data_IF_457854654691
#
_entry.id   IF_457854654691
#
_cell.length_a   1.000
_cell.length_b   1.000
_cell.length_c   1.000
_cell.angle_alpha   90.00
_cell.angle_beta   90.00
_cell.angle_gamma   90.00
#
_symmetry.space_group_name_H-M   'P 1'
#
loop_
_entity.id
_entity.type
_entity.pdbx_description
1 polymer ?
#
# COMPACT_ATOMS: atom_id res chain seq x y z
N UNK A 1 -15.97 -6.42 -22.02
CA UNK A 1 -15.22 -5.52 -21.03
C UNK A 1 -16.15 -5.43 -19.67
N UNK A 2 -17.23 -4.96 -19.80
CA UNK A 2 -17.70 -4.97 -18.20
C UNK A 2 -17.75 -5.71 -17.22
N UNK A 3 -17.57 -7.04 -16.95
CA UNK A 3 -17.50 -8.21 -16.49
C UNK A 3 -15.72 -8.52 -15.59
N UNK A 4 -14.83 -7.70 -16.50
CA UNK A 4 -13.05 -8.00 -16.24
C UNK A 4 -13.01 -7.09 -15.16
N UNK A 5 -13.52 -5.77 -14.78
CA UNK A 5 -13.25 -4.82 -13.67
C UNK A 5 -13.87 -5.47 -12.44
N UNK A 6 -14.89 -6.14 -12.65
CA UNK A 6 -15.82 -6.57 -11.43
C UNK A 6 -14.51 -7.93 -11.00
N UNK A 7 -14.27 -8.72 -11.79
CA UNK A 7 -13.26 -10.07 -11.76
C UNK A 7 -11.98 -9.60 -10.54
N UNK A 8 -11.68 -8.54 -10.80
CA UNK A 8 -10.44 -7.85 -10.32
C UNK A 8 -10.81 -7.71 -8.76
N UNK A 9 -12.11 -7.39 -8.49
CA UNK A 9 -12.60 -7.27 -6.86
C UNK A 9 -12.36 -8.88 -6.28
N UNK A 10 -12.79 -10.15 -6.89
CA UNK A 10 -12.90 -11.44 -6.41
C UNK A 10 -11.14 -11.56 -5.90
N UNK A 11 -11.79 -12.43 -4.31
CA UNK A 11 -10.81 -12.71 -4.17
C UNK A 11 -9.78 -13.79 -4.62
N UNK A 12 -8.23 -13.65 -4.66
CA UNK A 12 -7.29 -14.75 -5.47
C UNK A 12 -7.29 -16.19 -4.86
N UNK A 13 -7.91 -16.05 -3.59
CA UNK A 13 -7.88 -17.14 -2.81
C UNK A 13 -9.24 -17.76 -3.52
N UNK A 14 -9.71 -17.56 -3.37
CA UNK A 14 -11.56 -18.13 -3.08
C UNK A 14 -12.34 -17.70 -4.25
N UNK A 15 -12.04 -16.90 -4.80
CA UNK A 15 -13.00 -16.33 -6.25
C UNK A 15 -13.88 -15.75 -6.05
N UNK A 16 -14.56 -15.47 -4.51
CA UNK A 16 -15.78 -14.75 -4.05
C UNK A 16 -15.24 -13.58 -4.75
N UNK A 17 -16.63 -13.06 -4.45
CA UNK A 17 -16.36 -11.45 -5.06
C UNK A 17 -17.05 -10.75 -3.76
N UNK A 18 -16.44 -9.70 -2.94
CA UNK A 18 -17.03 -8.74 -1.74
C UNK A 18 -18.57 -8.81 -1.58
N UNK A 19 -19.14 -8.74 -0.64
CA UNK A 19 -20.59 -8.81 -0.71
C UNK A 19 -20.75 -7.62 -0.16
N UNK A 20 -22.10 -7.22 -1.31
CA UNK A 20 -22.72 -5.92 -1.90
C UNK A 20 -23.06 -5.26 -0.65
N UNK A 21 -23.40 -3.69 -0.25
CA UNK A 21 -23.68 -3.49 0.80
C UNK A 21 -25.74 -3.64 0.80
N UNK A 22 -26.03 -4.00 1.54
CA UNK A 22 -27.45 -4.54 2.01
C UNK A 22 -28.67 -3.64 1.13
N UNK A 23 -28.43 -2.30 1.55
CA UNK A 23 -29.40 -1.08 1.14
C UNK A 23 -29.04 -1.29 -0.54
N UNK A 24 -28.18 -1.39 -1.48
CA UNK A 24 -27.85 -1.64 -3.23
C UNK A 24 -28.16 -2.86 -3.51
N UNK A 25 -28.64 -3.83 -2.39
CA UNK A 25 -28.85 -5.31 -3.16
C UNK A 25 -30.63 -4.97 -3.21
N UNK A 26 -31.23 -4.31 -1.92
CA UNK A 26 -32.55 -4.48 -1.74
C UNK A 26 -32.87 -3.45 -2.95
N UNK A 27 -32.27 -2.59 -3.19
CA UNK A 27 -32.77 -1.69 -4.45
C UNK A 27 -32.61 -2.41 -5.82
N UNK A 28 -31.48 -3.05 -6.22
CA UNK A 28 -31.21 -3.62 -6.91
C UNK A 28 -32.75 -5.13 -7.45
N UNK A 29 -32.73 -5.18 -6.42
CA UNK A 29 -33.64 -6.41 -6.28
C UNK A 29 -35.19 -5.57 -6.72
N UNK A 30 -35.85 -4.48 -5.69
CA UNK A 30 -36.38 -3.88 -6.02
C UNK A 30 -37.15 -3.25 -7.79
N UNK A 31 -35.44 -2.82 -8.07
CA UNK A 31 -35.65 -2.27 -9.46
C UNK A 31 -35.95 -3.24 -10.52
N UNK A 32 -35.30 -4.38 -10.36
CA UNK A 32 -35.79 -5.67 -11.01
C UNK A 32 -37.15 -6.39 -11.20
N UNK A 33 -37.80 -6.24 -9.90
CA UNK A 33 -38.80 -7.21 -9.89
C UNK A 33 -40.31 -6.04 -10.18
N UNK A 34 -40.03 -4.48 -9.81
CA UNK A 34 -41.02 -3.81 -9.72
C UNK A 34 -41.48 -3.30 -10.87
N UNK A 35 -40.34 -2.92 -12.15
CA UNK A 35 -41.18 -2.69 -13.66
C UNK A 35 -42.21 -4.20 -14.21
N UNK A 36 -41.89 -5.19 -13.94
CA UNK A 36 -42.00 -6.60 -14.49
C UNK A 36 -43.70 -6.92 -13.95
N UNK A 37 -43.67 -6.26 -12.35
CA UNK A 37 -44.84 -6.26 -11.85
C UNK A 37 -45.82 -5.29 -12.19
N UNK A 38 -45.25 -4.33 -12.40
CA UNK A 38 -46.13 -3.10 -12.54
C UNK A 38 -46.86 -3.22 -14.40
N UNK A 39 -46.21 -3.79 -15.29
CA UNK A 39 -46.54 -4.41 -16.67
C UNK A 39 -47.28 -5.52 -16.54
N UNK A 40 -47.55 -6.39 -15.64
CA UNK A 40 -48.02 -8.30 -15.51
C UNK A 40 -49.44 -7.44 -14.92
N UNK A 41 -49.51 -5.81 -14.03
CA UNK A 41 -50.83 -5.66 -13.43
C UNK A 41 -51.61 -4.71 -14.39
N UNK A 42 -50.97 -3.86 -15.19
CA UNK A 42 -51.07 -3.23 -16.16
C UNK A 42 -52.12 -3.94 -17.54
N UNK A 43 -51.27 -5.06 -17.73
CA UNK A 43 -51.74 -5.83 -18.71
C UNK A 43 -53.27 -6.76 -17.95
N UNK A 44 -53.01 -7.30 -17.18
CA UNK A 44 -54.68 -8.06 -16.46
C UNK A 44 -55.47 -7.05 -16.35
N UNK A 45 -55.24 -6.06 -15.72
CA UNK A 45 -56.05 -5.08 -16.18
C UNK A 45 -56.91 -4.80 -17.36
N UNK A 46 -56.13 -4.69 -18.60
CA UNK A 46 -56.82 -4.59 -19.84
C UNK A 46 -57.37 -6.13 -20.36
N UNK A 47 -56.93 -6.87 -19.95
CA UNK A 47 -57.42 -8.53 -20.72
C UNK A 47 -59.12 -8.65 -20.10
N UNK A 48 -59.15 -8.34 -18.89
CA UNK A 48 -61.17 -8.23 -18.84
C UNK A 48 -60.86 -9.77 -17.61
N UNK A 49 -60.00 -10.13 -17.62
CA UNK A 49 -60.14 -11.48 -16.69
C UNK A 49 -60.99 -11.58 -15.69
N UNK A 50 -61.45 -12.84 -15.36
CA UNK A 50 -62.63 -13.53 -14.14
C UNK A 50 -61.46 -12.93 -12.68
N UNK A 51 -61.91 -12.66 -11.73
CA UNK A 51 -61.36 -12.53 -10.77
C UNK A 51 -60.26 -13.00 -10.14
N UNK A 52 -60.77 -14.66 -10.32
CA UNK A 52 -59.91 -15.80 -9.51
C UNK A 52 -58.73 -16.08 -10.89
N UNK A 53 -58.51 -15.91 -11.59
CA UNK A 53 -57.67 -16.08 -13.22
C UNK A 53 -56.54 -14.68 -12.82
N UNK A 54 -57.12 -13.46 -12.67
CA UNK A 54 -56.51 -12.72 -12.56
C UNK A 54 -55.55 -12.45 -10.83
N UNK A 55 -55.86 -13.17 -9.83
CA UNK A 55 -55.77 -13.27 -8.39
C UNK A 55 -54.29 -14.58 -8.54
N UNK A 56 -54.86 -15.32 -9.39
CA UNK A 56 -53.64 -16.87 -9.67
C UNK A 56 -52.47 -16.48 -10.85
N UNK A 57 -52.92 -15.73 -11.84
CA UNK A 57 -51.80 -15.12 -12.84
C UNK A 57 -50.64 -14.13 -11.78
N UNK A 58 -51.53 -13.10 -11.18
CA UNK A 58 -50.31 -12.55 -10.43
C UNK A 58 -49.27 -13.20 -9.35
N UNK A 59 -50.50 -13.65 -8.76
CA UNK A 59 -49.09 -14.86 -7.15
C UNK A 59 -48.41 -15.34 -8.04
N UNK A 60 -49.15 -16.46 -9.18
CA UNK A 60 -47.58 -17.25 -10.02
C UNK A 60 -46.67 -16.65 -10.69
N UNK A 61 -46.92 -15.46 -11.29
CA UNK A 61 -45.82 -14.40 -11.82
C UNK A 61 -45.20 -13.90 -10.72
N UNK A 62 -45.60 -13.27 -9.68
CA UNK A 62 -44.68 -12.98 -8.48
C UNK A 62 -43.83 -13.79 -8.22
N UNK A 63 -44.66 -14.84 -7.89
CA UNK A 63 -43.56 -15.97 -7.22
C UNK A 63 -42.49 -16.60 -8.43
N UNK A 64 -42.81 -16.36 -9.74
CA UNK A 64 -41.93 -17.02 -10.47
C UNK A 64 -40.49 -15.90 -10.91
N UNK A 65 -41.52 -14.48 -10.80
CA UNK A 65 -40.23 -13.20 -10.80
C UNK A 65 -39.26 -13.21 -9.57
N UNK A 66 -39.67 -13.76 -8.27
CA UNK A 66 -38.92 -13.46 -6.97
C UNK A 66 -37.40 -14.39 -7.18
N UNK A 67 -38.28 -15.85 -7.71
CA UNK A 67 -37.48 -16.88 -8.01
C UNK A 67 -36.03 -16.58 -8.99
N UNK A 68 -36.71 -16.01 -10.44
CA UNK A 68 -36.03 -15.82 -11.57
C UNK A 68 -35.02 -14.87 -11.43
N UNK A 69 -35.10 -13.53 -10.99
CA UNK A 69 -34.92 -12.28 -11.24
C UNK A 69 -33.89 -12.30 -10.31
N UNK A 70 -34.10 -12.88 -8.89
CA UNK A 70 -33.38 -12.24 -7.78
C UNK A 70 -32.12 -12.92 -7.90
N UNK A 71 -31.67 -14.32 -8.14
CA UNK A 71 -30.66 -15.08 -8.18
C UNK A 71 -29.88 -15.00 -9.64
N UNK A 72 -30.00 -14.99 -11.04
CA UNK A 72 -28.79 -14.94 -12.15
C UNK A 72 -29.02 -13.38 -12.65
N UNK A 73 -30.14 -12.84 -13.22
CA UNK A 73 -30.31 -11.66 -14.18
C UNK A 73 -29.67 -10.33 -13.46
N UNK A 74 -30.34 -10.26 -12.51
CA UNK A 74 -30.30 -8.56 -11.72
C UNK A 74 -28.53 -8.76 -11.35
N UNK A 75 -27.98 -9.64 -10.67
CA UNK A 75 -26.52 -10.01 -10.02
C UNK A 75 -25.33 -9.73 -11.15
N UNK A 76 -26.23 -10.28 -12.49
CA UNK A 76 -24.91 -10.15 -13.60
C UNK A 76 -24.67 -8.46 -14.34
N UNK A 77 -26.37 -8.03 -14.08
CA UNK A 77 -26.28 -6.65 -15.07
C UNK A 77 -25.95 -5.56 -13.93
N UNK A 78 -26.36 -5.43 -12.74
CA UNK A 78 -25.96 -4.65 -11.52
C UNK A 78 -25.22 -4.91 -11.11
N UNK A 79 -24.13 -5.58 -11.22
CA UNK A 79 -22.75 -6.17 -10.78
C UNK A 79 -21.99 -4.81 -10.22
N UNK A 80 -21.43 -4.15 -11.51
CA UNK A 80 -20.85 -2.82 -11.29
C UNK A 80 -21.63 -1.62 -10.45
N UNK A 81 -22.85 -1.83 -10.36
CA UNK A 81 -23.39 -0.77 -9.55
C UNK A 81 -23.48 -1.52 -8.24
N UNK A 82 -23.97 -2.56 -8.09
CA UNK A 82 -24.02 -3.53 -6.72
C UNK A 82 -22.08 -2.78 -5.36
N UNK A 83 -21.16 -2.98 -6.35
CA UNK A 83 -20.05 -3.17 -6.11
C UNK A 83 -19.46 -1.73 -6.03
N UNK A 84 -20.03 -0.97 -7.02
CA UNK A 84 -19.71 0.65 -7.49
C UNK A 84 -18.84 1.31 -6.27
N UNK A 85 -19.08 1.53 -4.79
CA UNK A 85 -18.16 1.50 -4.10
C UNK A 85 -16.68 1.30 -3.79
N UNK A 86 -16.86 -0.26 -3.78
CA UNK A 86 -15.89 -1.29 -3.77
C UNK A 86 -14.56 -0.72 -5.10
N UNK A 87 -15.19 -0.49 -6.53
CA UNK A 87 -14.65 -0.27 -7.50
C UNK A 87 -14.05 0.70 -7.37
N UNK A 88 -14.78 2.35 -6.83
CA UNK A 88 -14.38 3.43 -6.62
C UNK A 88 -13.23 3.26 -5.46
N UNK A 89 -13.56 2.32 -4.28
CA UNK A 89 -11.82 2.72 -3.66
C UNK A 89 -11.18 2.14 -3.75
N UNK A 90 -10.95 0.85 -4.93
CA UNK A 90 -9.92 0.09 -5.35
C UNK A 90 -9.19 0.99 -6.61
N UNK A 91 -9.96 2.23 -7.80
CA UNK A 91 -9.71 2.54 -8.32
C UNK A 91 -9.16 4.17 -7.88
N UNK A 92 -9.61 4.06 -6.61
CA UNK A 92 -8.80 5.35 -6.05
C UNK A 92 -7.53 4.66 -5.59
N UNK A 93 -7.49 3.99 -5.15
CA UNK A 93 -6.17 2.83 -4.40
C UNK A 93 -5.17 2.78 -5.60
N UNK A 94 -5.54 2.18 -6.53
CA UNK A 94 -5.20 2.47 -8.02
C UNK A 94 -4.32 3.40 -8.37
N UNK A 95 -5.41 4.81 -8.12
CA UNK A 95 -5.01 5.91 -8.76
C UNK A 95 -3.93 6.73 -7.41
N UNK A 96 -4.11 6.28 -6.83
CA UNK A 96 -3.07 7.31 -5.11
C UNK A 96 -1.59 6.94 -5.88
N UNK A 97 -1.02 8.11 -5.39
CA UNK A 97 0.56 8.39 -6.02
C UNK A 97 1.23 7.81 -5.01
N UNK A 98 1.92 7.13 -6.03
CA UNK A 98 3.22 6.24 -5.84
C UNK A 98 4.37 6.72 -5.64
N UNK A 99 4.72 6.62 -4.17
CA UNK A 99 5.93 6.78 -3.76
C UNK A 99 7.48 6.30 -3.80
N UNK A 100 8.25 6.98 -4.55
CA UNK A 100 9.51 6.32 -5.32
C UNK A 100 10.74 6.93 -4.54
N UNK A 101 11.89 6.15 -3.88
CA UNK A 101 13.34 6.65 -3.38
C UNK A 101 13.83 6.46 -4.84
N UNK A 102 14.59 7.46 -4.83
CA UNK A 102 15.40 7.55 -6.31
C UNK A 102 17.23 7.95 -5.33
N UNK A 103 17.74 7.24 -5.80
CA UNK A 103 19.39 7.71 -5.63
C UNK A 103 19.65 8.03 -6.98
N UNK A 104 20.39 9.16 -7.56
CA UNK A 104 21.28 9.57 -8.68
C UNK A 104 22.27 10.18 -8.13
N UNK A 105 23.05 10.13 -8.78
CA UNK A 105 24.92 10.98 -9.26
C UNK A 105 24.53 11.67 -10.23
N UNK A 106 24.56 13.56 -9.23
CA UNK A 106 24.53 14.64 -9.86
C UNK A 106 25.78 15.51 -10.13
N UNK A 107 26.07 15.75 -11.35
CA UNK A 107 27.22 16.67 -11.29
C UNK A 107 27.06 18.17 -10.47
N UNK A 108 27.70 18.01 -9.26
CA UNK A 108 27.91 19.58 -8.51
C UNK A 108 28.38 20.28 -9.17
N UNK A 109 26.87 20.95 -10.11
CA UNK A 109 27.53 22.67 -10.74
C UNK A 109 26.09 23.22 -10.95
N UNK A 110 26.09 24.13 -10.47
CA UNK A 110 24.63 25.54 -10.29
C UNK A 110 23.51 24.99 -11.48
N UNK A 111 22.65 24.58 -11.21
CA UNK A 111 21.11 24.64 -11.96
C UNK A 111 20.71 23.47 -12.73
N UNK A 112 21.40 22.16 -12.04
CA UNK A 112 21.89 20.63 -12.04
C UNK A 112 20.54 20.25 -11.50
N UNK A 113 20.44 20.59 -10.20
CA UNK A 113 19.01 20.40 -9.20
C UNK A 113 17.60 20.55 -9.84
N UNK A 114 17.88 22.31 -10.78
CA UNK A 114 16.85 22.47 -11.31
C UNK A 114 16.38 21.94 -12.19
N UNK A 115 17.37 21.36 -13.33
CA UNK A 115 17.19 20.55 -14.29
C UNK A 115 16.78 19.47 -14.56
N UNK A 116 17.25 18.50 -13.23
CA UNK A 116 16.19 17.56 -12.57
C UNK A 116 14.92 18.00 -12.25
N UNK A 117 14.08 18.58 -11.39
CA UNK A 117 13.38 18.88 -10.63
C UNK A 117 11.88 19.55 -11.80
N UNK A 118 12.85 20.02 -13.03
CA UNK A 118 11.72 20.40 -14.34
C UNK A 118 11.78 19.20 -14.73
N UNK A 119 12.51 18.19 -14.87
CA UNK A 119 12.05 17.03 -15.95
C UNK A 119 10.83 16.05 -15.46
N UNK A 120 11.19 16.30 -13.84
CA UNK A 120 9.98 15.38 -12.61
C UNK A 120 8.52 16.28 -13.26
N UNK A 121 9.05 17.59 -12.86
CA UNK A 121 7.78 18.26 -12.68
C UNK A 121 6.96 18.03 -14.43
N UNK A 122 7.67 18.07 -15.70
CA UNK A 122 7.06 16.84 -16.88
C UNK A 122 6.18 16.03 -16.92
N UNK A 123 6.78 15.27 -15.87
CA UNK A 123 6.09 13.92 -15.42
C UNK A 123 4.86 14.18 -14.16
N UNK A 124 4.61 15.05 -13.45
CA UNK A 124 3.84 15.44 -12.89
C UNK A 124 4.45 14.73 -11.45
N UNK A 125 5.72 14.58 -11.21
CA UNK A 125 6.27 14.32 -9.91
C UNK A 125 7.01 15.09 -9.20
N UNK A 126 6.06 14.69 -7.61
CA UNK A 126 6.60 15.32 -7.08
C UNK A 126 7.55 15.38 -6.07
N UNK A 127 8.44 16.39 -5.76
CA UNK A 127 9.47 15.97 -4.79
C UNK A 127 9.14 16.19 -3.48
N UNK A 128 9.23 15.13 -2.72
CA UNK A 128 8.60 15.44 -1.58
C UNK A 128 9.80 15.53 -0.04
N UNK A 129 11.14 14.86 -0.54
CA UNK A 129 12.14 15.38 0.44
C UNK A 129 13.51 15.44 -0.60
N UNK A 130 14.31 16.14 -0.10
CA UNK A 130 16.16 15.87 -0.89
C UNK A 130 16.77 15.53 0.42
N UNK A 131 18.08 14.41 0.35
CA UNK A 131 19.02 14.37 0.87
C UNK A 131 20.09 14.18 0.31
N UNK A 132 21.08 14.97 0.41
CA UNK A 132 22.81 14.82 -0.31
C UNK A 132 23.87 13.73 0.91
N UNK A 133 24.03 12.91 0.11
CA UNK A 133 25.33 12.40 0.79
C UNK A 133 26.47 12.79 0.29
N UNK A 134 27.33 13.23 1.04
CA UNK A 134 29.14 13.08 0.29
C UNK A 134 29.59 11.72 0.72
N UNK A 135 30.35 11.47 -0.31
CA UNK A 135 31.06 10.36 -0.64
C UNK A 135 32.23 10.55 -1.04
N UNK A 136 33.36 9.71 -0.80
CA UNK A 136 34.44 9.68 -1.01
C UNK A 136 34.87 10.00 -2.51
N UNK A 137 34.11 9.61 -3.50
CA UNK A 137 33.82 9.47 -5.06
C UNK A 137 33.72 10.45 -5.70
N UNK A 138 32.48 11.44 -4.76
CA UNK A 138 31.21 12.31 -5.36
C UNK A 138 30.22 12.53 -4.47
N UNK A 139 29.25 13.05 -5.08
CA UNK A 139 27.97 13.69 -4.28
C UNK A 139 27.16 12.27 -4.70
N UNK A 140 26.03 11.51 -4.03
CA UNK A 140 24.62 10.92 -4.30
C UNK A 140 24.13 11.40 -3.52
N UNK A 141 22.70 12.18 -4.16
CA UNK A 141 21.53 12.58 -3.92
C UNK A 141 20.54 11.38 -3.89
N UNK A 142 19.68 11.68 -2.86
CA UNK A 142 18.43 10.78 -2.58
C UNK A 142 17.82 11.36 -2.31
N UNK A 143 16.08 11.06 -3.72
CA UNK A 143 15.29 12.13 -3.34
C UNK A 143 14.21 10.88 -3.05
N UNK A 144 13.33 11.55 -2.23
CA UNK A 144 11.65 10.72 -2.24
C UNK A 144 10.86 11.60 -3.43
N UNK A 145 9.76 11.07 -3.91
CA UNK A 145 9.48 11.73 -5.14
C UNK A 145 7.86 10.98 -5.18
N UNK A 146 6.30 11.85 -4.73
CA UNK A 146 5.41 11.14 -5.30
C UNK A 146 5.36 11.36 -7.05
N UNK A 147 4.87 10.52 -7.36
CA UNK A 147 4.26 10.11 -9.09
C UNK A 147 2.45 9.91 -8.99
N UNK A 148 1.62 10.14 -10.10
CA UNK A 148 0.87 9.95 -10.91
C UNK A 148 0.94 8.41 -10.36
N UNK A 149 -0.28 7.18 -11.13
CA UNK A 149 0.05 5.98 -10.79
C UNK A 149 0.87 5.24 -11.97
N UNK A 150 -0.08 6.49 -13.10
CA UNK A 150 0.52 5.76 -14.43
C UNK A 150 2.15 5.97 -14.61
N UNK A 151 2.50 6.90 -13.80
CA UNK A 151 4.02 6.97 -14.06
C UNK A 151 5.28 5.61 -13.49
N UNK A 152 5.61 4.54 -14.94
CA UNK A 152 6.66 4.05 -14.63
C UNK A 152 7.82 4.36 -14.39
N UNK A 153 8.77 3.38 -13.48
CA UNK A 153 9.70 3.34 -13.26
C UNK A 153 11.38 3.83 -14.08
N UNK A 154 10.63 3.35 -15.53
CA UNK A 154 11.70 3.51 -16.34
C UNK A 154 11.80 5.10 -17.32
N UNK A 155 10.30 5.83 -16.96
CA UNK A 155 9.77 7.56 -17.08
C UNK A 155 10.73 8.07 -16.36
N UNK A 156 11.06 7.91 -15.07
CA UNK A 156 12.09 8.38 -14.14
C UNK A 156 13.37 8.53 -14.38
N UNK A 157 13.99 7.18 -14.74
CA UNK A 157 14.81 7.01 -15.34
C UNK A 157 15.39 7.50 -16.20
N UNK A 158 14.28 8.25 -17.37
CA UNK A 158 14.17 8.72 -18.76
C UNK A 158 14.42 10.53 -18.09
N UNK A 159 13.72 10.57 -16.98
CA UNK A 159 13.99 11.99 -16.45
C UNK A 159 15.33 12.69 -16.14
N UNK A 160 15.61 11.74 -15.08
CA UNK A 160 17.02 11.56 -14.31
C UNK A 160 17.94 12.00 -15.65
N UNK A 161 18.51 10.89 -16.74
CA UNK A 161 18.91 11.02 -17.56
C UNK A 161 19.26 12.20 -18.58
N UNK A 162 17.92 12.64 -18.87
CA UNK A 162 17.65 14.38 -20.11
C UNK A 162 17.99 14.93 -18.80
N UNK A 163 18.24 15.21 -17.73
CA UNK A 163 18.74 16.05 -16.24
C UNK A 163 20.39 15.87 -16.33
N UNK A 164 20.90 14.94 -17.18
CA UNK A 164 22.48 14.99 -17.05
C UNK A 164 23.04 14.23 -15.71
N UNK A 165 21.76 13.60 -15.10
CA UNK A 165 21.69 12.48 -13.76
C UNK A 165 22.29 10.72 -14.01
N UNK A 166 23.21 10.60 -12.96
CA UNK A 166 23.30 9.06 -13.60
C UNK A 166 22.53 8.12 -12.17
N UNK A 167 21.31 7.52 -12.66
CA UNK A 167 20.55 7.19 -11.84
C UNK A 167 21.03 5.71 -11.06
N UNK A 168 21.63 6.10 -9.66
CA UNK A 168 22.06 4.48 -9.23
C UNK A 168 21.23 3.52 -8.74
N UNK A 169 19.97 4.14 -8.43
CA UNK A 169 18.83 3.19 -8.48
C UNK A 169 17.15 3.94 -8.26
N UNK A 170 16.50 3.18 -8.77
CA UNK A 170 14.73 3.45 -8.18
C UNK A 170 14.41 2.35 -7.73
N UNK A 171 13.63 2.90 -6.24
CA UNK A 171 12.97 1.58 -5.70
C UNK A 171 11.60 2.15 -5.32
N UNK A 172 10.61 1.57 -4.95
CA UNK A 172 9.44 2.21 -4.43
C UNK A 172 9.42 2.23 -2.77
N UNK A 173 8.96 3.40 -2.47
CA UNK A 173 9.14 3.99 -1.38
C UNK A 173 7.51 3.66 -0.48
N UNK A 174 7.37 4.26 0.82
CA UNK A 174 6.37 4.16 1.30
C UNK A 174 6.00 5.66 1.98
N UNK A 175 5.34 5.67 2.66
CA UNK A 175 4.71 6.67 3.16
C UNK A 175 5.59 7.06 4.44
N UNK A 176 6.22 5.78 5.23
CA UNK A 176 6.88 5.68 6.42
C UNK A 176 8.32 6.24 5.76
N UNK A 177 8.89 6.62 4.43
CA UNK A 177 9.96 6.61 4.58
C UNK A 177 10.06 7.78 4.25
N UNK A 178 8.94 9.09 4.39
CA UNK A 178 8.98 10.53 4.59
C UNK A 178 9.39 11.10 5.98
N UNK A 179 9.20 10.11 7.15
CA UNK A 179 9.51 10.26 8.48
C UNK A 179 10.63 10.83 8.44
N UNK A 180 10.94 11.67 8.51
CA UNK A 180 12.75 11.93 8.57
C UNK A 180 13.13 11.22 9.74
N UNK A 181 14.64 10.60 9.26
CA UNK A 181 15.81 9.87 10.51
C UNK A 181 15.69 10.27 12.03
N UNK A 182 15.03 11.33 12.21
CA UNK A 182 15.21 12.18 13.72
C UNK A 182 13.63 11.47 14.00
N UNK A 183 13.03 12.00 13.40
CA UNK A 183 11.42 11.79 14.05
C UNK A 183 11.04 10.32 14.14
N UNK A 184 11.92 9.70 13.43
CA UNK A 184 11.62 7.86 13.28
C UNK A 184 12.35 7.13 14.58
N UNK A 185 13.43 8.12 14.88
CA UNK A 185 14.48 7.16 16.09
C UNK A 185 14.02 7.88 17.21
N UNK A 186 12.97 9.12 17.73
CA UNK A 186 12.57 9.35 18.61
C UNK A 186 10.99 8.34 18.75
N UNK A 187 10.39 7.77 17.54
CA UNK A 187 9.27 7.11 17.52
C UNK A 187 9.24 5.63 18.14
N UNK A 188 10.96 5.27 17.89
CA UNK A 188 11.65 4.26 17.72
C UNK A 188 11.65 3.81 19.67
N UNK A 189 12.59 4.96 19.97
CA UNK A 189 12.62 5.79 21.26
C UNK A 189 11.30 5.64 22.19
N UNK A 190 10.42 5.99 21.67
CA UNK A 190 9.37 5.71 22.39
C UNK A 190 8.85 4.47 22.44
N UNK A 191 9.01 3.33 21.62
CA UNK A 191 8.22 2.19 21.53
C UNK A 191 9.41 1.34 22.54
N UNK A 192 10.65 1.43 22.84
CA UNK A 192 11.65 1.07 23.67
C UNK A 192 10.90 1.45 25.10
N UNK A 193 10.80 2.63 25.15
CA UNK A 193 10.49 3.23 26.87
C UNK A 193 9.10 2.44 27.24
N UNK A 194 8.09 2.45 26.29
CA UNK A 194 7.08 1.98 26.37
C UNK A 194 6.80 0.37 26.79
N UNK A 195 7.89 -0.86 25.54
CA UNK A 195 8.11 -1.94 25.98
C UNK A 195 9.29 -2.16 25.74
N UNK A 196 10.30 -2.24 26.25
CA UNK A 196 11.94 -2.67 26.54
C UNK A 196 12.23 -4.21 25.93
N UNK A 197 11.20 -4.71 26.17
CA UNK A 197 10.93 -6.45 25.22
C UNK A 197 11.39 -6.28 23.63
N UNK A 198 10.84 -5.26 23.06
CA UNK A 198 10.97 -4.51 21.95
C UNK A 198 12.29 -4.43 21.44
N UNK A 199 13.33 -3.93 22.43
CA UNK A 199 14.78 -3.35 22.12
C UNK A 199 15.43 -3.90 20.32
N UNK A 200 15.21 -5.75 20.43
CA UNK A 200 15.84 -6.42 19.51
C UNK A 200 15.02 -6.12 18.32
N UNK A 201 14.10 -6.22 17.52
CA UNK A 201 13.22 -5.88 16.44
C UNK A 201 13.37 -4.08 16.40
N UNK A 202 13.11 -3.18 17.41
CA UNK A 202 13.70 -2.14 16.97
C UNK A 202 14.87 -1.60 16.91
N UNK A 203 15.89 -2.09 17.35
CA UNK A 203 17.00 -1.95 16.64
C UNK A 203 17.13 -2.32 15.36
N UNK A 204 17.19 -3.93 14.86
CA UNK A 204 17.32 -4.49 13.77
C UNK A 204 16.25 -3.36 12.62
N UNK A 205 14.50 -2.83 12.68
CA UNK A 205 14.26 -1.57 11.97
C UNK A 205 15.10 -0.62 11.78
N UNK A 206 15.75 0.51 13.02
CA UNK A 206 16.60 1.47 13.08
C UNK A 206 17.57 1.25 11.94
N UNK A 207 18.44 -0.17 12.12
CA UNK A 207 19.52 -0.49 11.18
C UNK A 207 18.77 -1.04 9.64
N UNK A 208 17.89 -1.15 9.35
CA UNK A 208 17.30 -1.44 8.39
C UNK A 208 18.57 -3.21 8.53
N UNK A 209 18.21 -4.10 9.54
CA UNK A 209 18.76 -5.38 9.19
C UNK A 209 18.11 -6.14 9.75
N UNK A 210 18.70 -7.25 9.74
CA UNK A 210 17.85 -8.56 10.25
C UNK A 210 18.12 -8.72 11.97
N UNK A 211 17.38 -9.23 12.80
CA UNK A 211 17.57 -9.68 14.39
C UNK A 211 18.05 -11.08 14.31
N UNK A 212 18.92 -11.93 14.68
CA UNK A 212 19.57 -12.82 14.84
C UNK A 212 20.11 -13.46 15.92
N UNK A 213 18.89 -14.03 16.51
CA UNK A 213 18.78 -14.63 18.44
C UNK A 213 19.95 -15.65 18.32
N UNK A 214 20.49 -16.64 17.07
CA UNK A 214 21.16 -17.42 16.84
C UNK A 214 22.37 -17.09 15.77
N UNK A 215 23.53 -16.74 16.45
CA UNK A 215 24.13 -16.48 14.99
C UNK A 215 24.89 -17.74 13.67
N UNK A 216 24.64 -18.16 12.75
CA UNK A 216 25.19 -19.43 12.23
C UNK A 216 26.35 -18.94 11.78
N UNK A 217 27.51 -20.08 11.90
CA UNK A 217 28.19 -20.03 11.54
C UNK A 217 29.03 -20.11 9.95
N UNK A 218 27.72 -20.73 9.23
CA UNK A 218 27.97 -20.94 7.72
C UNK A 218 27.28 -19.79 7.31
N UNK A 219 27.49 -18.50 7.63
CA UNK A 219 26.67 -17.36 7.18
C UNK A 219 26.73 -16.88 5.90
N UNK A 220 25.85 -16.23 5.44
CA UNK A 220 25.55 -16.01 4.02
C UNK A 220 26.45 -14.98 3.36
N UNK A 221 27.13 -15.25 2.50
CA UNK A 221 28.99 -14.61 1.80
C UNK A 221 28.28 -13.01 1.23
N UNK A 222 28.94 -12.07 2.12
CA UNK A 222 28.84 -10.49 1.16
C UNK A 222 27.69 -9.81 2.41
N UNK A 223 27.27 -10.49 3.80
CA UNK A 223 26.73 -9.67 4.66
C UNK A 223 27.26 -9.06 5.66
N UNK A 224 27.19 -8.39 6.12
CA UNK A 224 28.02 -7.53 7.21
C UNK A 224 26.82 -7.94 8.88
N UNK A 225 27.88 -8.34 9.98
CA UNK A 225 27.58 -8.16 10.87
C UNK A 225 27.58 -7.38 12.16
N UNK A 226 26.42 -6.80 12.87
CA UNK A 226 27.40 -6.06 13.83
C UNK A 226 26.10 -6.80 15.57
N UNK A 227 27.24 -7.04 16.23
CA UNK A 227 27.48 -7.15 17.04
C UNK A 227 26.84 -6.24 18.06
N UNK A 228 25.88 -5.84 19.36
CA UNK A 228 25.62 -5.23 20.32
C UNK A 228 25.63 -5.73 21.43
N UNK A 229 26.42 -5.88 22.34
CA UNK A 229 26.57 -6.48 23.39
C UNK A 229 26.44 -5.18 24.49
N UNK A 230 25.15 -5.12 24.87
CA UNK A 230 24.82 -3.82 26.53
C UNK A 230 25.05 -4.19 27.69
N UNK A 231 25.45 -3.00 28.38
CA UNK A 231 25.35 -3.30 29.69
C UNK A 231 24.72 -4.53 30.33
N UNK A 232 25.47 -5.51 31.42
CA UNK A 232 24.66 -6.43 32.27
C UNK A 232 23.72 -7.09 32.41
N UNK A 233 22.35 -6.35 31.80
CA UNK A 233 21.24 -6.98 32.60
C UNK A 233 20.11 -6.98 31.17
N UNK A 234 21.29 -6.82 29.48
CA UNK A 234 19.98 -7.28 28.40
C UNK A 234 21.21 -8.38 28.12
N UNK A 235 20.44 -9.39 27.26
CA UNK A 235 21.01 -10.07 26.00
C UNK A 235 21.98 -9.71 24.81
N UNK A 236 22.90 -10.15 24.49
CA UNK A 236 24.21 -9.57 23.26
C UNK A 236 23.07 -9.97 22.34
N UNK A 237 22.78 -8.98 21.42
CA UNK A 237 22.30 -8.59 20.15
C UNK A 237 22.95 -8.61 19.00
N UNK A 238 22.39 -9.78 17.88
CA UNK A 238 23.41 -10.45 16.47
C UNK A 238 22.26 -9.25 15.52
N UNK A 239 22.71 -8.44 14.38
CA UNK A 239 22.14 -8.20 13.25
C UNK A 239 23.17 -8.16 12.12
N UNK A 240 22.45 -8.73 10.77
CA UNK A 240 22.40 -8.70 9.86
C UNK A 240 22.67 -7.97 8.64
N UNK A 241 22.95 -7.64 7.80
CA UNK A 241 22.70 -6.84 6.63
C UNK A 241 23.70 -7.14 5.45
N UNK A 242 22.82 -7.12 4.50
CA UNK A 242 23.18 -7.21 2.96
C UNK A 242 23.64 -6.24 2.36
N UNK A 243 25.04 -6.50 1.97
CA UNK A 243 25.60 -4.82 0.40
C UNK A 243 25.83 -3.52 1.05
N UNK A 244 25.74 -3.52 2.54
CA UNK A 244 26.80 -2.65 3.04
C UNK A 244 26.80 -2.44 4.54
N UNK A 245 28.16 -2.05 5.18
CA UNK A 245 28.76 -1.99 6.04
C UNK A 245 27.75 -1.21 7.31
N UNK A 246 28.04 -1.07 8.05
CA UNK A 246 27.83 -0.72 9.14
C UNK A 246 27.92 0.94 9.73
N UNK A 247 27.63 2.12 9.64
CA UNK A 247 28.67 3.31 9.72
C UNK A 247 28.41 3.49 11.34
N UNK A 248 29.79 4.56 11.17
CA UNK A 248 29.68 4.47 13.45
C UNK A 248 28.28 5.31 13.60
N UNK A 249 27.80 5.89 12.92
CA UNK A 249 26.61 6.69 13.18
C UNK A 249 25.34 5.94 13.65
N UNK A 250 25.18 4.25 12.77
CA UNK A 250 24.01 3.81 13.16
C UNK A 250 24.52 2.64 14.37
N UNK A 251 25.81 2.29 14.26
CA UNK A 251 26.42 1.52 15.58
C UNK A 251 26.20 2.86 16.73
N UNK A 252 26.29 4.05 16.95
CA UNK A 252 25.80 4.96 18.00
C UNK A 252 24.45 5.00 18.43
N UNK A 253 23.90 5.14 17.45
CA UNK A 253 22.69 5.36 17.57
C UNK A 253 21.88 4.12 18.53
N UNK A 254 22.40 2.96 17.58
CA UNK A 254 22.01 1.22 18.46
C UNK A 254 22.37 1.21 19.76
N UNK A 255 23.36 1.45 19.98
CA UNK A 255 24.06 1.75 21.50
C UNK A 255 23.24 2.41 22.48
N UNK A 256 22.45 4.04 22.00
CA UNK A 256 21.33 4.69 22.54
C UNK A 256 20.52 4.27 22.96
N UNK A 257 19.93 3.18 22.05
CA UNK A 257 18.81 2.74 21.88
C UNK A 257 18.88 1.85 23.36
N UNK A 258 20.22 0.99 23.56
CA UNK A 258 19.89 -0.05 24.40
C UNK A 258 20.10 0.68 25.83
N UNK A 259 20.90 2.10 25.89
CA UNK A 259 21.05 2.74 27.09
C UNK A 259 19.78 2.95 27.77
N UNK A 260 18.77 3.63 26.61
CA UNK A 260 17.43 3.65 26.78
C UNK A 260 16.35 2.84 27.02
N UNK A 261 16.61 1.30 26.32
CA UNK A 261 16.00 0.27 26.80
C UNK A 261 16.70 0.17 29.07
N UNK A 262 17.81 0.41 28.99
CA UNK A 262 17.92 0.10 30.11
C UNK A 262 17.64 0.76 31.56
N UNK A 263 17.24 2.15 31.23
CA UNK A 263 16.54 2.93 31.90
C UNK A 263 15.85 3.40 32.45
N UNK A 264 14.49 2.53 30.99
CA UNK A 264 13.79 2.40 31.15
C UNK A 264 12.64 0.92 31.94
N UNK A 265 13.37 0.27 32.24
CA UNK A 265 13.44 -1.06 32.84
C UNK A 265 14.11 -0.92 34.52
N UNK A 266 14.23 0.29 34.77
CA UNK A 266 15.05 0.56 36.19
C UNK A 266 14.32 1.28 36.76
N UNK A 267 12.87 1.66 35.90
CA UNK A 267 11.90 2.69 36.25
C UNK A 267 10.93 1.95 37.14
N UNK A 268 10.24 1.91 38.34
CA UNK A 268 9.30 1.09 38.66
C UNK A 268 7.85 1.26 37.90
#
# INVERSE_FOLDING_TARGET
>A
MRQSEIHALACEVCGRLPHPRRTRLTLAKLGAVFPVELALHALVIHLELPYLAMVAVLTITTTILVIWVVEPGAMRYLGRWLHGPELQHRAHLDSAERLWRIRVRLDNKPGRLELLAKQLAIRRANILTVHVHHLENGVLDELIVSTPADVAPNRLTQAISRAGGVPVGIWPASALTLVDGQTRALGLATRVAADPAELPLVIAELLGAQYVPTPDPDRVPGSTLLEIAPPEKLDPMTFLRSGEPFTPAEIARAHRLADLALVSVRQP
#
